data_IF_231175066931
#
_entry.id   IF_231175066931
#
_cell.length_a   1.000
_cell.length_b   1.000
_cell.length_c   1.000
_cell.angle_alpha   90.00
_cell.angle_beta   90.00
_cell.angle_gamma   90.00
#
_symmetry.space_group_name_H-M   'P 1'
#
loop_
_entity.id
_entity.type
_entity.pdbx_description
1 polymer ?
#
# COMPACT_ATOMS: atom_id res chain seq x y z
N UNK A 1 -38.78 11.41 63.96
CA UNK A 1 -39.62 10.33 62.99
C UNK A 1 -38.36 9.94 62.01
N UNK A 2 -37.64 8.56 62.09
CA UNK A 2 -37.89 7.34 61.51
C UNK A 2 -37.17 7.43 60.12
N UNK A 3 -35.58 6.43 59.96
CA UNK A 3 -35.37 5.91 59.20
C UNK A 3 -36.13 5.40 57.69
N UNK A 4 -35.47 5.47 56.66
CA UNK A 4 -35.35 4.26 56.34
C UNK A 4 -33.82 4.41 55.28
N UNK A 5 -32.86 3.86 55.65
CA UNK A 5 -31.74 2.87 54.71
C UNK A 5 -31.82 2.68 53.27
N UNK A 6 -32.07 2.79 52.16
CA UNK A 6 -31.06 1.75 51.08
C UNK A 6 -29.89 1.63 51.32
N UNK A 7 -29.27 0.98 51.53
CA UNK A 7 -28.08 0.01 51.19
C UNK A 7 -28.78 -1.14 49.90
N UNK A 8 -27.66 -0.22 48.37
CA UNK A 8 -27.84 -1.34 47.57
C UNK A 8 -26.69 -1.78 47.23
N UNK A 9 -26.06 -3.12 47.35
CA UNK A 9 -24.53 -3.87 46.74
C UNK A 9 -24.79 -4.39 45.44
N UNK A 10 -24.63 -3.68 44.64
CA UNK A 10 -24.36 -4.31 43.41
C UNK A 10 -22.67 -4.84 43.13
N UNK A 11 -22.05 -5.52 43.93
CA UNK A 11 -20.82 -6.55 43.52
C UNK A 11 -21.77 -7.51 42.85
N UNK A 12 -21.50 -7.63 41.57
CA UNK A 12 -20.72 -9.12 41.50
C UNK A 12 -20.34 -9.04 39.74
N UNK A 13 -19.26 -9.71 38.99
CA UNK A 13 -19.23 -10.24 37.67
C UNK A 13 -18.77 -9.39 36.15
N UNK A 14 -17.79 -8.75 36.36
CA UNK A 14 -16.72 -8.96 34.92
C UNK A 14 -15.53 -9.36 35.31
N UNK A 15 -15.03 -10.11 36.23
CA UNK A 15 -13.41 -10.63 35.69
C UNK A 15 -13.79 -11.49 34.77
N UNK A 16 -13.84 -12.02 33.94
CA UNK A 16 -13.78 -13.25 32.98
C UNK A 16 -13.85 -13.22 31.97
N UNK A 17 -12.87 -11.61 30.87
CA UNK A 17 -13.20 -12.22 29.68
C UNK A 17 -11.14 -11.90 29.36
N UNK A 18 -10.40 -11.92 30.04
CA UNK A 18 -9.18 -11.89 29.92
C UNK A 18 -8.45 -13.40 29.41
N UNK A 19 -8.49 -14.15 29.86
CA UNK A 19 -7.99 -15.47 29.66
C UNK A 19 -8.09 -16.07 28.92
N UNK A 20 -9.26 -16.16 28.17
CA UNK A 20 -9.96 -16.65 26.69
C UNK A 20 -9.44 -15.96 25.53
N UNK A 21 -8.74 -14.51 25.73
CA UNK A 21 -8.47 -14.13 24.64
C UNK A 21 -6.24 -14.11 24.78
N UNK A 22 -6.08 -14.55 25.87
CA UNK A 22 -4.55 -14.93 25.98
C UNK A 22 -4.77 -15.89 25.30
N UNK A 23 -5.52 -17.32 25.68
CA UNK A 23 -5.30 -18.91 24.99
C UNK A 23 -5.36 -19.02 23.59
N UNK A 24 -6.35 -17.75 23.39
CA UNK A 24 -6.38 -17.91 21.78
C UNK A 24 -4.99 -17.47 20.58
N UNK A 25 -4.46 -16.57 21.58
CA UNK A 25 -3.07 -15.90 21.39
C UNK A 25 -1.98 -16.82 20.95
N UNK A 26 -1.53 -17.02 22.32
CA UNK A 26 -0.81 -18.43 22.44
C UNK A 26 -1.00 -19.57 21.65
N UNK A 27 -2.33 -19.58 21.50
CA UNK A 27 -2.67 -20.44 20.43
C UNK A 27 -2.50 -20.30 18.84
N UNK A 28 -2.45 -19.24 18.60
CA UNK A 28 -2.07 -18.84 17.07
C UNK A 28 -0.64 -18.60 17.02
N UNK A 29 0.35 -18.13 18.25
CA UNK A 29 1.64 -18.21 18.12
C UNK A 29 2.26 -19.25 18.18
N UNK A 30 1.54 -20.55 18.59
CA UNK A 30 2.13 -21.89 18.56
C UNK A 30 1.89 -22.34 16.91
N UNK A 31 0.81 -22.25 16.42
CA UNK A 31 0.66 -22.41 15.26
C UNK A 31 1.69 -21.86 14.01
N UNK A 32 1.82 -20.64 14.61
CA UNK A 32 3.10 -20.30 13.61
C UNK A 32 4.21 -20.59 13.50
N UNK A 33 4.56 -21.55 14.97
CA UNK A 33 6.04 -21.84 15.49
C UNK A 33 5.82 -23.18 14.89
N UNK A 34 4.65 -23.85 14.71
CA UNK A 34 4.68 -24.98 14.13
C UNK A 34 4.80 -24.83 12.80
N UNK A 35 4.19 -23.89 12.07
CA UNK A 35 4.51 -23.98 10.46
C UNK A 35 5.72 -23.36 10.29
N UNK A 36 6.84 -22.87 10.80
CA UNK A 36 7.92 -22.29 10.97
C UNK A 36 8.97 -23.48 11.13
N UNK A 37 8.45 -24.45 12.15
CA UNK A 37 9.56 -25.41 12.42
C UNK A 37 8.95 -26.92 11.31
N UNK A 38 7.97 -27.02 10.64
CA UNK A 38 7.07 -28.03 9.93
C UNK A 38 7.96 -27.38 8.18
N UNK A 39 8.45 -26.23 7.89
CA UNK A 39 9.01 -25.74 6.40
C UNK A 39 10.64 -25.76 7.13
N UNK A 40 10.87 -25.45 8.46
CA UNK A 40 12.35 -26.37 8.84
C UNK A 40 12.87 -27.55 8.54
N UNK A 41 12.19 -28.13 9.25
CA UNK A 41 12.48 -29.73 8.73
C UNK A 41 12.21 -30.30 7.11
N UNK A 42 11.41 -29.57 6.87
CA UNK A 42 11.22 -30.29 5.28
C UNK A 42 12.31 -29.41 4.26
N UNK A 43 13.72 -28.71 4.96
CA UNK A 43 14.96 -28.36 4.19
C UNK A 43 15.60 -29.30 4.66
N UNK A 44 15.87 -30.41 5.56
CA UNK A 44 17.08 -31.14 5.83
C UNK A 44 16.91 -32.85 5.76
N UNK A 45 15.57 -33.29 4.90
CA UNK A 45 15.11 -34.78 4.72
C UNK A 45 15.90 -35.17 3.30
N UNK A 46 16.81 -34.59 2.42
CA UNK A 46 16.85 -34.55 1.12
C UNK A 46 18.36 -34.35 0.99
N UNK A 47 19.05 -35.64 0.82
CA UNK A 47 19.94 -36.02 0.12
C UNK A 47 21.43 -36.20 1.34
N UNK A 48 21.94 -37.52 1.96
CA UNK A 48 22.98 -38.21 2.38
C UNK A 48 23.03 -39.17 1.70
N UNK A 49 24.22 -39.11 0.24
CA UNK A 49 25.02 -40.11 0.47
C UNK A 49 25.38 -40.04 -1.02
N UNK A 50 26.71 -40.31 -0.83
CA UNK A 50 28.38 -40.41 -1.41
C UNK A 50 28.07 -40.98 -3.02
N UNK A 51 29.08 -40.21 -3.87
CA UNK A 51 30.29 -41.02 -4.12
C UNK A 51 30.84 -39.91 -5.68
N UNK A 52 32.29 -40.12 -5.59
CA UNK A 52 33.36 -39.22 -6.08
C UNK A 52 32.96 -39.22 -7.75
N UNK A 53 33.93 -38.12 -7.86
CA UNK A 53 34.87 -37.23 -8.91
C UNK A 53 34.60 -36.39 -9.66
N UNK A 54 35.64 -35.35 -9.90
CA UNK A 54 36.05 -34.82 -11.37
C UNK A 54 35.41 -33.40 -12.17
N UNK A 55 35.63 -32.46 -11.63
CA UNK A 55 36.49 -31.29 -12.54
C UNK A 55 34.68 -29.77 -12.10
N UNK A 56 35.11 -28.72 -11.93
CA UNK A 56 34.51 -27.61 -11.83
C UNK A 56 34.03 -26.70 -12.93
N UNK A 57 32.40 -26.83 -12.69
CA UNK A 57 31.87 -25.49 -13.37
C UNK A 57 30.03 -25.23 -12.69
N UNK A 58 30.16 -24.00 -12.12
CA UNK A 58 28.81 -23.06 -11.86
C UNK A 58 27.81 -23.89 -11.00
N UNK A 59 27.70 -23.50 -9.94
CA UNK A 59 26.47 -23.03 -9.17
C UNK A 59 25.29 -22.40 -9.85
N UNK A 60 24.49 -22.97 -10.64
CA UNK A 60 23.18 -22.35 -10.76
C UNK A 60 22.17 -22.87 -9.52
N UNK A 61 22.40 -21.86 -8.75
CA UNK A 61 21.61 -21.53 -7.99
C UNK A 61 20.13 -20.96 -8.96
N UNK A 62 18.81 -21.45 -8.08
CA UNK A 62 17.63 -20.80 -9.00
C UNK A 62 17.86 -19.19 -8.39
N UNK A 63 18.11 -18.35 -9.08
CA UNK A 63 17.39 -16.82 -9.26
C UNK A 63 16.31 -17.07 -9.24
N UNK A 64 15.25 -16.85 -7.96
CA UNK A 64 14.23 -16.45 -7.79
C UNK A 64 14.25 -14.52 -7.95
N UNK A 65 13.84 -14.69 -9.45
CA UNK A 65 14.56 -13.87 -10.28
C UNK A 65 13.00 -12.70 -9.43
N UNK A 66 13.48 -11.64 -8.72
CA UNK A 66 12.70 -10.42 -8.09
C UNK A 66 11.80 -9.44 -9.39
N UNK A 67 12.06 -10.44 -10.83
CA UNK A 67 11.14 -9.16 -11.47
C UNK A 67 9.39 -9.59 -11.16
N UNK A 68 9.01 -10.58 -10.49
CA UNK A 68 7.62 -10.79 -10.19
C UNK A 68 7.20 -10.67 -9.15
N UNK A 69 7.77 -10.25 -7.85
CA UNK A 69 6.89 -9.77 -6.60
C UNK A 69 5.83 -8.26 -6.62
N UNK A 70 5.97 -7.76 -7.64
CA UNK A 70 4.91 -6.90 -7.58
C UNK A 70 4.47 -6.50 -9.14
N UNK A 71 4.13 -7.91 -10.02
CA UNK A 71 3.73 -7.30 -11.36
C UNK A 71 2.59 -7.25 -11.07
N UNK A 72 2.37 -8.31 -9.75
CA UNK A 72 0.69 -8.36 -9.64
C UNK A 72 0.09 -6.91 -8.43
N UNK A 73 -1.02 -6.58 -8.80
CA UNK A 73 -1.33 -5.03 -8.32
C UNK A 73 -1.92 -5.29 -6.99
N UNK A 74 -2.44 -6.44 -6.60
CA UNK A 74 -2.66 -6.38 -4.91
C UNK A 74 -1.48 -6.81 -3.54
N UNK A 75 -0.30 -7.66 -4.95
CA UNK A 75 0.87 -8.18 -3.70
C UNK A 75 1.54 -6.48 -3.80
N UNK A 76 1.95 -6.05 -4.54
CA UNK A 76 2.26 -4.27 -4.39
C UNK A 76 1.54 -3.92 -3.76
N UNK A 77 0.35 -3.63 -3.74
CA UNK A 77 -0.51 -2.97 -2.93
C UNK A 77 -0.30 -3.11 -0.96
N UNK A 78 -0.05 -3.93 -0.55
CA UNK A 78 0.25 -4.95 0.36
C UNK A 78 1.19 -4.23 0.96
N UNK A 79 2.01 -4.38 -0.10
CA UNK A 79 3.87 -4.03 0.17
C UNK A 79 3.52 -2.61 0.73
N UNK A 80 3.36 -1.89 -0.66
CA UNK A 80 2.98 -0.24 -0.66
C UNK A 80 2.34 0.30 0.56
N UNK A 81 1.42 -0.16 0.86
CA UNK A 81 0.72 0.13 2.15
C UNK A 81 1.69 -0.34 3.49
N UNK A 82 2.31 -1.48 3.17
CA UNK A 82 2.95 -1.48 4.50
C UNK A 82 4.06 -0.78 5.06
N UNK A 83 4.80 -0.01 3.53
CA UNK A 83 6.09 0.40 3.82
C UNK A 83 5.49 2.07 4.07
N UNK A 84 4.54 2.69 3.70
CA UNK A 84 4.06 3.58 4.01
C UNK A 84 3.39 3.73 5.50
N UNK A 85 2.77 2.83 5.70
CA UNK A 85 2.56 2.65 7.56
C UNK A 85 3.73 2.60 8.50
N UNK A 86 4.65 1.77 7.89
CA UNK A 86 6.13 1.32 8.47
C UNK A 86 6.96 2.95 8.66
N UNK A 87 6.82 4.01 7.71
CA UNK A 87 7.28 5.30 7.70
C UNK A 87 8.62 5.17 6.76
N UNK A 88 8.44 3.93 6.36
CA UNK A 88 9.94 3.78 5.63
C UNK A 88 10.16 4.54 3.86
N UNK A 89 10.42 5.71 4.07
CA UNK A 89 10.04 6.56 2.60
C UNK A 89 11.16 5.94 1.76
N UNK A 90 12.03 5.08 1.90
CA UNK A 90 13.01 4.36 1.26
C UNK A 90 12.38 3.57 0.06
N UNK A 91 11.46 2.29 0.82
CA UNK A 91 10.79 1.34 0.46
C UNK A 91 9.50 2.32 -0.35
N UNK A 92 8.96 2.94 0.12
CA UNK A 92 8.20 4.05 -1.03
C UNK A 92 8.82 4.21 -2.07
N UNK A 93 9.99 4.64 -1.82
CA UNK A 93 10.58 5.36 -3.24
C UNK A 93 10.90 4.36 -3.87
N UNK A 94 11.43 3.61 -3.80
CA UNK A 94 11.54 2.23 -4.35
C UNK A 94 10.37 1.21 -5.41
N UNK A 95 9.44 1.93 -4.95
CA UNK A 95 8.08 1.74 -5.38
C UNK A 95 7.51 2.56 -6.07
N UNK A 96 8.30 3.64 -6.75
CA UNK A 96 7.96 4.72 -6.83
C UNK A 96 8.60 5.11 -8.45
N UNK A 97 7.81 5.12 -9.23
CA UNK A 97 8.55 5.56 -10.66
C UNK A 97 9.06 7.46 -10.83
N UNK A 98 10.12 7.29 -10.67
CA UNK A 98 10.70 8.44 -10.73
C UNK A 98 11.45 8.78 -12.21
N UNK A 99 11.32 10.04 -12.56
CA UNK A 99 10.54 11.33 -12.40
C UNK A 99 9.18 11.24 -11.88
N UNK A 100 8.48 11.34 -10.53
CA UNK A 100 7.31 11.34 -10.61
C UNK A 100 6.37 12.88 -10.83
N UNK A 101 5.51 12.94 -11.44
CA UNK A 101 5.06 14.33 -11.52
C UNK A 101 3.32 14.51 -11.12
N UNK A 102 2.91 16.00 -10.65
CA UNK A 102 1.74 16.07 -10.58
C UNK A 102 1.23 17.49 -11.76
N UNK A 103 0.93 16.22 -12.48
CA UNK A 103 0.06 16.45 -13.36
C UNK A 103 -1.26 17.97 -13.24
N UNK A 104 -1.84 17.57 -12.31
CA UNK A 104 -2.83 18.54 -11.47
C UNK A 104 -2.41 19.43 -11.62
N UNK A 105 -1.24 19.81 -10.80
CA UNK A 105 -1.10 21.31 -9.98
C UNK A 105 -0.04 21.92 -11.07
N UNK A 106 0.90 20.81 -11.92
CA UNK A 106 1.49 21.75 -13.02
C UNK A 106 0.57 21.83 -14.19
N UNK A 107 -0.54 21.74 -14.09
CA UNK A 107 -1.58 22.30 -14.99
C UNK A 107 -2.11 23.78 -14.86
N UNK A 108 -2.45 23.56 -13.74
CA UNK A 108 -3.10 24.54 -12.92
C UNK A 108 -2.33 25.50 -12.11
N UNK A 109 -1.26 25.28 -11.39
CA UNK A 109 -0.60 26.49 -11.02
C UNK A 109 -0.48 27.61 -11.43
N UNK A 110 -0.25 27.69 -12.51
CA UNK A 110 0.28 29.24 -13.54
C UNK A 110 -1.32 30.18 -13.63
N UNK A 111 -2.31 29.47 -13.68
CA UNK A 111 -3.40 30.08 -13.59
C UNK A 111 -4.45 30.36 -12.28
N UNK A 112 -3.97 29.65 -11.14
CA UNK A 112 -4.74 29.33 -9.64
C UNK A 112 -3.56 28.82 -8.87
N UNK A 113 -2.59 29.70 -8.37
CA UNK A 113 -1.71 29.60 -7.68
C UNK A 113 -2.35 28.95 -6.25
N UNK A 114 -3.46 29.08 -5.46
CA UNK A 114 -4.25 28.50 -4.43
C UNK A 114 -3.97 26.94 -4.60
N UNK A 115 -3.98 26.33 -5.61
CA UNK A 115 -3.85 25.11 -5.73
C UNK A 115 -2.46 24.60 -5.03
N UNK A 116 -1.92 25.51 -4.85
CA UNK A 116 -0.42 25.06 -4.02
C UNK A 116 0.51 24.88 -4.97
N UNK A 117 1.68 24.84 -4.83
CA UNK A 117 3.07 24.76 -5.84
C UNK A 117 2.89 23.11 -6.36
N UNK A 118 3.31 22.53 -7.50
CA UNK A 118 3.42 21.52 -7.66
C UNK A 118 4.49 20.24 -7.07
N UNK A 119 4.12 19.22 -6.61
CA UNK A 119 4.66 18.33 -6.04
C UNK A 119 5.22 17.70 -7.14
N UNK A 120 5.94 17.78 -8.53
CA UNK A 120 6.84 16.76 -8.98
C UNK A 120 8.25 16.87 -8.61
N UNK A 121 8.15 15.85 -8.71
CA UNK A 121 9.78 15.40 -8.37
C UNK A 121 10.80 14.78 -9.32
N UNK A 122 11.89 15.57 -9.77
CA UNK A 122 12.76 14.78 -10.51
C UNK A 122 13.79 14.01 -10.35
N UNK A 123 13.99 14.28 -8.82
CA UNK A 123 15.04 13.10 -8.27
C UNK A 123 13.99 12.67 -7.06
N UNK A 124 15.00 11.64 -6.66
CA UNK A 124 14.82 10.72 -5.19
C UNK A 124 14.41 11.48 -4.17
N UNK A 125 15.18 12.81 -4.05
CA UNK A 125 15.66 13.92 -2.71
C UNK A 125 14.84 14.89 -2.93
N UNK A 126 14.14 15.37 -4.15
CA UNK A 126 12.68 15.92 -4.33
C UNK A 126 12.01 15.51 -4.33
N UNK A 127 11.40 14.13 -3.87
CA UNK A 127 10.23 13.57 -3.25
C UNK A 127 10.01 13.10 -2.28
N UNK A 128 11.44 12.61 -1.50
CA UNK A 128 11.32 12.97 0.06
C UNK A 128 10.89 13.76 0.77
N UNK A 129 11.31 15.03 -0.44
CA UNK A 129 11.13 16.80 0.25
C UNK A 129 9.73 16.79 0.35
N UNK A 130 9.11 16.19 -0.88
CA UNK A 130 7.51 16.45 -0.89
C UNK A 130 6.59 15.26 -0.28
N UNK A 131 6.88 14.28 0.31
CA UNK A 131 6.85 13.09 0.42
C UNK A 131 5.52 13.59 1.38
N UNK A 132 5.42 13.99 2.63
CA UNK A 132 4.74 14.17 3.27
C UNK A 132 3.17 15.61 3.27
N UNK A 133 3.73 15.60 1.79
CA UNK A 133 2.57 16.21 1.55
C UNK A 133 2.20 15.85 0.48
N UNK A 134 2.94 14.44 -0.48
CA UNK A 134 2.23 13.94 -1.27
C UNK A 134 1.05 12.47 -0.71
N UNK A 135 1.66 11.99 0.26
CA UNK A 135 1.11 11.04 1.74
C UNK A 135 0.83 12.09 2.88
N UNK A 136 -0.80 13.06 2.19
CA UNK A 136 -1.19 13.58 3.83
C UNK A 136 -2.37 12.50 4.61
N UNK A 137 -2.68 13.19 5.51
CA UNK A 137 -3.23 12.17 6.19
C UNK A 137 -4.68 11.67 5.55
N UNK A 138 -5.24 12.23 4.44
CA UNK A 138 -6.26 11.90 4.30
C UNK A 138 -5.90 10.87 2.76
N UNK A 139 -4.66 11.00 2.02
CA UNK A 139 -4.05 10.12 1.43
C UNK A 139 -4.11 8.24 1.95
N UNK A 140 -3.23 8.80 3.22
CA UNK A 140 -2.93 8.10 3.81
C UNK A 140 -4.31 7.35 4.94
N UNK A 141 -5.47 7.75 4.99
CA UNK A 141 -6.48 7.21 5.11
C UNK A 141 -7.36 6.31 4.41
N UNK A 142 -7.35 6.79 2.84
CA UNK A 142 -7.55 6.28 1.99
C UNK A 142 -6.42 4.43 1.59
N UNK A 143 -5.34 4.68 1.49
CA UNK A 143 -4.72 3.70 1.50
C UNK A 143 -5.08 2.70 2.04
N UNK A 144 -5.09 2.92 3.60
CA UNK A 144 -5.38 2.38 4.97
C UNK A 144 -6.43 1.17 4.74
N UNK A 145 -7.53 2.18 4.19
CA UNK A 145 -8.67 1.42 3.79
C UNK A 145 -9.05 0.79 2.63
N UNK A 146 -8.09 0.51 2.06
CA UNK A 146 -7.79 -0.17 0.40
C UNK A 146 -9.05 0.40 -0.44
N UNK A 147 -9.19 1.91 -0.44
CA UNK A 147 -9.98 2.36 -0.88
C UNK A 147 -8.85 3.35 -2.47
N UNK A 148 -8.99 2.33 -3.14
CA UNK A 148 -8.53 2.50 -5.00
C UNK A 148 -9.36 1.90 -5.65
N UNK A 149 -9.43 2.10 -6.96
CA UNK A 149 -10.23 1.36 -7.94
C UNK A 149 -9.37 1.65 -9.39
N UNK A 150 -9.51 0.10 -9.88
CA UNK A 150 -9.19 0.05 -11.24
C UNK A 150 -9.83 0.68 -12.17
N UNK A 151 -8.58 1.04 -13.56
CA UNK A 151 -9.30 1.80 -14.59
C UNK A 151 -11.16 1.08 -15.10
N UNK A 152 -11.77 1.71 -15.52
CA UNK A 152 -12.98 1.68 -15.99
C UNK A 152 -13.64 2.47 -17.07
N UNK A 153 -13.80 1.69 -18.30
CA UNK A 153 -14.30 2.48 -19.45
C UNK A 153 -15.13 3.20 -19.69
N UNK A 154 -15.69 2.82 -18.50
CA UNK A 154 -17.36 3.63 -18.34
C UNK A 154 -17.02 5.06 -17.79
N UNK A 155 -15.99 4.91 -16.79
CA UNK A 155 -15.70 6.27 -15.78
C UNK A 155 -14.47 7.43 -16.12
N UNK A 156 -13.77 6.49 -17.24
CA UNK A 156 -12.46 6.93 -17.62
C UNK A 156 -11.83 6.43 -19.34
N UNK A 157 -13.12 7.10 -19.90
CA UNK A 157 -12.92 7.31 -21.39
C UNK A 157 -13.95 8.35 -22.16
N UNK A 158 -14.34 9.34 -21.14
CA UNK A 158 -15.40 10.00 -22.08
C UNK A 158 -15.04 10.84 -22.76
N UNK A 159 -16.11 11.34 -24.38
CA UNK A 159 -15.80 12.28 -24.96
C UNK A 159 -15.64 13.81 -24.68
N UNK A 160 -15.45 14.20 -23.72
CA UNK A 160 -15.41 15.16 -23.05
C UNK A 160 -14.08 15.37 -22.08
N UNK A 161 -12.90 14.62 -22.44
CA UNK A 161 -12.00 14.93 -21.53
C UNK A 161 -11.21 14.79 -20.04
N UNK A 162 -12.00 14.12 -19.85
CA UNK A 162 -11.55 13.76 -17.98
C UNK A 162 -10.55 12.50 -18.03
N UNK A 163 -9.97 12.28 -18.48
CA UNK A 163 -9.29 10.76 -18.66
C UNK A 163 -8.67 11.05 -16.80
N UNK A 164 -8.85 10.62 -15.58
CA UNK A 164 -8.08 10.42 -14.56
C UNK A 164 -6.81 9.39 -14.49
N UNK A 165 -7.14 7.85 -15.00
CA UNK A 165 -6.03 7.17 -15.91
C UNK A 165 -6.69 6.31 -16.74
N UNK A 166 -5.63 5.19 -17.07
CA UNK A 166 -5.79 4.70 -18.42
C UNK A 166 -5.95 3.47 -17.95
N UNK A 167 -6.20 2.48 -19.13
CA UNK A 167 -6.19 1.02 -19.20
C UNK A 167 -5.13 0.18 -18.18
N UNK A 168 -4.96 -0.46 -17.13
CA UNK A 168 -4.37 -1.08 -16.77
C UNK A 168 -3.96 -0.53 -14.75
N UNK A 169 -4.00 0.58 -15.02
CA UNK A 169 -3.69 1.67 -13.76
C UNK A 169 -4.88 1.55 -12.77
N UNK A 170 -4.13 2.07 -11.65
CA UNK A 170 -5.54 1.80 -10.39
C UNK A 170 -5.11 3.61 -9.92
N UNK A 171 -5.82 3.58 -8.96
CA UNK A 171 -6.11 4.88 -8.36
C UNK A 171 -6.35 5.23 -7.31
N UNK A 172 -5.85 5.78 -6.48
CA UNK A 172 -6.77 6.39 -5.15
C UNK A 172 -6.97 7.69 -5.37
N UNK A 173 -8.57 7.78 -5.18
CA UNK A 173 -8.96 9.04 -5.46
C UNK A 173 -10.13 10.18 -4.18
N UNK A 174 -9.65 10.78 -3.83
CA UNK A 174 -10.29 11.29 -2.38
C UNK A 174 -12.04 11.74 -3.16
N UNK A 175 -12.92 11.77 -2.17
CA UNK A 175 -14.10 11.63 -1.90
C UNK A 175 -15.05 12.91 -2.53
N UNK A 176 -13.89 14.13 -1.98
CA UNK A 176 -14.26 15.55 -2.81
C UNK A 176 -14.38 15.90 -4.38
N UNK A 177 -13.51 15.23 -5.06
CA UNK A 177 -13.29 15.48 -5.93
C UNK A 177 -12.14 16.42 -6.53
N UNK A 178 -11.85 17.56 -5.95
CA UNK A 178 -10.79 18.25 -5.69
C UNK A 178 -9.58 18.49 -4.94
N UNK A 179 -9.21 16.35 -5.13
CA UNK A 179 -7.67 16.24 -4.78
C UNK A 179 -6.86 15.39 -5.54
N UNK A 180 -5.72 15.57 -4.86
CA UNK A 180 -4.52 15.09 -6.18
C UNK A 180 -4.64 13.50 -5.44
N UNK A 181 -5.12 12.38 -6.20
CA UNK A 181 -5.33 11.41 -6.40
C UNK A 181 -3.87 11.05 -6.78
N UNK A 182 -3.86 9.47 -6.62
CA UNK A 182 -2.26 9.07 -6.55
C UNK A 182 -2.64 7.36 -7.67
N UNK A 183 -2.19 7.92 -8.96
CA UNK A 183 -2.39 7.29 -10.20
C UNK A 183 -1.12 6.10 -9.71
N UNK A 184 -1.31 4.49 -9.95
CA UNK A 184 -0.23 3.26 -9.78
C UNK A 184 -0.38 2.93 -11.30
N UNK A 185 0.86 2.65 -12.17
CA UNK A 185 1.40 2.33 -13.47
C UNK A 185 2.02 0.94 -13.44
N UNK A 186 1.73 -0.06 -14.17
CA UNK A 186 2.44 -1.05 -15.08
C UNK A 186 3.73 -1.25 -15.50
N UNK A 187 5.10 -0.71 -15.15
CA UNK A 187 6.42 0.00 -15.66
C UNK A 187 7.33 -1.42 -15.96
N UNK A 188 7.61 -1.95 -16.80
CA UNK A 188 8.72 -2.93 -17.01
C UNK A 188 8.19 -4.43 -16.60
N UNK A 189 6.88 -4.45 -16.03
CA UNK A 189 6.37 -5.47 -15.80
C UNK A 189 5.95 -5.54 -14.53
N UNK A 190 6.26 -4.40 -13.47
CA UNK A 190 5.80 -4.12 -12.24
C UNK A 190 4.89 -2.99 -12.00
N UNK A 191 3.92 -2.88 -11.16
CA UNK A 191 3.68 -1.87 -10.95
C UNK A 191 3.94 -0.75 -9.46
N UNK A 192 3.96 0.32 -9.69
CA UNK A 192 4.78 1.49 -9.13
C UNK A 192 3.69 2.97 -9.19
N UNK A 193 3.88 3.38 -7.67
CA UNK A 193 3.33 4.39 -7.99
C UNK A 193 3.92 5.67 -9.03
N UNK A 194 3.05 6.29 -10.05
CA UNK A 194 3.83 6.58 -11.01
C UNK A 194 3.06 8.74 -11.15
N UNK A 195 2.04 8.94 -10.64
CA UNK A 195 1.73 10.60 -10.89
C UNK A 195 0.83 10.69 -9.94
N UNK A 196 0.27 12.26 -9.61
CA UNK A 196 -0.77 12.61 -9.43
C UNK A 196 -1.57 12.88 -10.67
N UNK A 197 -2.73 12.60 -11.10
CA UNK A 197 -3.36 12.69 -12.63
C UNK A 197 -4.46 14.16 -12.20
N UNK A 198 -4.29 14.27 -13.47
CA UNK A 198 -4.98 15.73 -13.94
C UNK A 198 -6.55 15.25 -14.19
N UNK A 199 -7.29 15.99 -13.80
CA UNK A 199 -9.03 15.90 -13.79
C UNK A 199 -8.89 16.94 -14.99
N UNK A 200 -8.99 16.93 -16.20
CA UNK A 200 -10.30 18.37 -17.15
C UNK A 200 -11.35 18.17 -16.41
N UNK A 201 -12.51 19.26 -15.77
CA UNK A 201 -13.49 19.78 -16.03
C UNK A 201 -13.26 20.31 -17.08
N UNK A 202 -13.24 20.16 -18.19
CA UNK A 202 -13.94 20.70 -19.56
C UNK A 202 -15.59 20.50 -18.93
N UNK A 203 -15.87 21.80 -18.76
CA UNK A 203 -17.42 22.07 -18.75
C UNK A 203 -17.90 22.50 -19.94
N UNK A 204 -18.45 21.41 -20.34
CA UNK A 204 -18.74 21.83 -22.04
C UNK A 204 -20.24 22.90 -21.56
N UNK A 205 -19.90 23.88 -22.31
CA UNK A 205 -20.49 25.02 -22.43
C UNK A 205 -21.07 26.38 -21.54
N UNK A 206 -20.55 27.08 -21.71
CA UNK A 206 -21.46 28.32 -21.60
C UNK A 206 -20.79 29.39 -22.65
#
# INVERSE_FOLDING_TARGET
MKILLFILPFLFLSCGQNETKQKELELKERELALKVKEFATKQNDSVSNKNASTTPIATSTPVETKADAHSDFQIFWVDFKKAINDGNKDAVVSMTNIPFKDKYRESLYKYMPSVGKPLTSKSVDEFKANYDKIFSPAIIKLINSNQFRAWNKNKDVDETGGHAIKKGEYLIQLDNGDGDGLAFSKIGGVYMLSYIPYYDFTVGGM
#
